data_IF_269395118107
#
_entry.id   IF_269395118107
#
_cell.length_a   1.000
_cell.length_b   1.000
_cell.length_c   1.000
_cell.angle_alpha   90.00
_cell.angle_beta   90.00
_cell.angle_gamma   90.00
#
_symmetry.space_group_name_H-M   'P 1'
#
loop_
_entity.id
_entity.type
_entity.pdbx_description
1 polymer ?
#
# COMPACT_ATOMS: atom_id res chain seq x y z
N UNK A 1 -22.23 3.94 38.25
CA UNK A 1 -23.32 3.54 37.21
C UNK A 1 -22.67 2.21 36.50
N UNK A 2 -24.15 0.99 36.97
CA UNK A 2 -23.39 -0.18 36.19
C UNK A 2 -23.17 -0.36 35.18
N UNK A 3 -21.93 -1.02 34.55
CA UNK A 3 -21.87 -1.20 33.20
C UNK A 3 -22.06 -2.68 33.01
N UNK A 4 -23.53 -1.74 32.37
CA UNK A 4 -24.29 -2.86 31.88
C UNK A 4 -23.77 -3.60 30.88
N UNK A 5 -23.34 -5.16 30.97
CA UNK A 5 -22.64 -6.60 30.70
C UNK A 5 -23.66 -6.84 29.31
N UNK A 6 -23.03 -6.19 28.34
CA UNK A 6 -23.58 -6.60 27.24
C UNK A 6 -22.90 -7.70 26.59
N UNK A 7 -24.05 -8.21 26.48
CA UNK A 7 -23.91 -9.58 25.61
C UNK A 7 -22.99 -9.71 24.76
N UNK A 8 -22.56 -11.20 24.47
CA UNK A 8 -21.71 -11.34 22.68
C UNK A 8 -22.99 -10.87 21.84
N UNK A 9 -24.41 -11.58 21.93
CA UNK A 9 -25.20 -11.01 20.80
C UNK A 9 -25.70 -10.11 21.30
N UNK A 10 -25.84 -9.19 21.41
CA UNK A 10 -26.37 -7.56 21.59
C UNK A 10 -25.23 -7.10 20.63
N UNK A 11 -24.19 -7.09 21.38
CA UNK A 11 -22.87 -6.51 20.33
C UNK A 11 -23.20 -6.90 18.75
N UNK A 12 -23.74 -8.40 18.29
CA UNK A 12 -23.81 -8.85 16.91
C UNK A 12 -25.37 -7.86 16.31
N UNK A 13 -25.50 -7.81 16.79
CA UNK A 13 -27.14 -6.75 17.21
C UNK A 13 -26.85 -5.36 16.62
N UNK A 14 -26.00 -4.62 16.95
CA UNK A 14 -25.69 -3.55 16.25
C UNK A 14 -25.62 -2.72 14.83
N UNK A 15 -26.59 -2.03 14.68
CA UNK A 15 -26.51 -1.87 13.11
C UNK A 15 -25.41 -1.37 12.16
N UNK A 16 -25.74 -1.51 11.09
CA UNK A 16 -24.43 -1.39 9.92
C UNK A 16 -24.71 0.23 9.64
N UNK A 17 -23.66 1.02 9.85
CA UNK A 17 -24.51 2.60 9.54
C UNK A 17 -23.89 3.63 8.15
N UNK A 18 -24.47 4.33 7.75
CA UNK A 18 -23.47 5.13 6.97
C UNK A 18 -21.82 5.55 6.87
N UNK A 19 -21.61 5.80 8.49
CA UNK A 19 -21.01 5.78 8.68
C UNK A 19 -19.98 4.68 8.74
N UNK A 20 -19.96 3.35 8.85
CA UNK A 20 -19.29 2.28 9.15
C UNK A 20 -18.86 2.06 7.25
N UNK A 21 -19.88 2.08 6.48
CA UNK A 21 -19.89 2.20 5.37
C UNK A 21 -18.23 3.23 4.97
N UNK A 22 -18.62 4.48 5.29
CA UNK A 22 -17.51 5.29 4.78
C UNK A 22 -16.09 4.72 5.03
N UNK A 23 -16.30 4.20 6.57
CA UNK A 23 -14.98 3.64 6.81
C UNK A 23 -14.28 2.30 5.70
N UNK A 24 -15.56 1.19 5.54
CA UNK A 24 -15.26 0.58 4.31
C UNK A 24 -14.73 1.32 2.83
N UNK A 25 -15.48 2.15 2.72
CA UNK A 25 -14.71 2.59 1.35
C UNK A 25 -13.40 3.05 1.64
N UNK A 26 -13.13 3.85 2.61
CA UNK A 26 -12.08 4.80 2.60
C UNK A 26 -10.51 3.56 3.26
N UNK A 27 -10.91 2.40 3.29
CA UNK A 27 -10.08 0.81 3.61
C UNK A 27 -9.86 0.55 1.93
N UNK A 28 -10.72 0.25 1.65
CA UNK A 28 -10.70 0.14 0.10
C UNK A 28 -10.17 1.08 -0.95
N UNK A 29 -10.30 2.39 -0.41
CA UNK A 29 -9.25 3.19 -1.13
C UNK A 29 -7.60 2.92 -0.79
N UNK A 30 -7.35 2.91 0.21
CA UNK A 30 -6.23 3.13 0.70
C UNK A 30 -5.28 1.58 0.40
N UNK A 31 -6.31 0.38 -0.28
CA UNK A 31 -5.53 -0.89 -0.64
C UNK A 31 -5.30 -0.79 -2.42
N UNK A 32 -6.28 0.09 -2.62
CA UNK A 32 -6.20 0.32 -4.26
C UNK A 32 -4.80 1.33 -4.50
N UNK A 33 -3.63 0.84 -4.96
CA UNK A 33 -2.68 1.63 -5.00
C UNK A 33 -1.78 1.07 -5.71
N UNK A 34 -0.52 0.92 -5.48
CA UNK A 34 1.03 -0.10 -5.79
C UNK A 34 0.54 -1.33 -6.22
N UNK A 35 0.06 -2.11 -4.97
CA UNK A 35 0.09 -3.19 -5.45
C UNK A 35 -0.96 -4.49 -6.15
N UNK A 36 -2.03 -3.39 -6.83
CA UNK A 36 -3.09 -3.73 -8.29
C UNK A 36 -2.33 -3.17 -9.29
N UNK A 37 -1.44 -2.55 -9.13
CA UNK A 37 -1.22 -2.06 -10.88
C UNK A 37 0.06 -2.82 -10.95
N UNK A 38 0.72 -3.04 -10.11
CA UNK A 38 2.42 -3.76 -10.32
C UNK A 38 1.94 -5.47 -10.22
N UNK A 39 1.12 -6.21 -9.19
CA UNK A 39 0.89 -7.10 -8.94
C UNK A 39 0.38 -8.08 -10.87
N UNK A 40 -0.47 -7.57 -11.85
CA UNK A 40 0.12 -8.89 -12.71
C UNK A 40 0.76 -8.68 -13.42
N UNK A 41 1.57 -7.86 -13.57
CA UNK A 41 2.86 -8.00 -14.37
C UNK A 41 3.66 -9.19 -13.43
N UNK A 42 3.90 -9.12 -12.32
CA UNK A 42 4.73 -10.01 -11.67
C UNK A 42 3.98 -11.47 -11.83
N UNK A 43 2.55 -11.65 -11.99
CA UNK A 43 2.00 -12.96 -12.51
C UNK A 43 2.59 -13.52 -13.82
N UNK A 44 2.83 -12.23 -14.94
CA UNK A 44 2.83 -12.67 -16.04
C UNK A 44 4.87 -13.01 -16.08
N UNK A 45 4.99 -12.58 -15.20
CA UNK A 45 6.75 -13.34 -15.47
C UNK A 45 7.11 -13.99 -14.48
N UNK A 46 6.57 -14.51 -13.55
CA UNK A 46 6.51 -15.52 -12.72
C UNK A 46 5.49 -16.44 -12.41
N UNK A 47 4.37 -16.42 -13.61
CA UNK A 47 3.70 -17.46 -13.68
C UNK A 47 1.94 -17.72 -12.51
N UNK A 48 1.37 -18.41 -12.86
CA UNK A 48 0.18 -17.78 -12.37
C UNK A 48 -0.24 -19.18 -10.92
N UNK A 49 0.51 -20.27 -11.08
CA UNK A 49 0.62 -21.14 -10.32
C UNK A 49 1.88 -20.49 -8.65
N UNK A 50 2.34 -19.79 -9.20
CA UNK A 50 3.19 -19.69 -8.03
C UNK A 50 2.44 -17.96 -7.53
N UNK A 51 1.85 -17.45 -8.42
CA UNK A 51 0.36 -16.43 -7.72
C UNK A 51 -0.17 -17.18 -6.38
N UNK A 52 -0.75 -18.51 -7.12
CA UNK A 52 -2.09 -19.23 -6.58
C UNK A 52 -1.61 -19.33 -5.21
N UNK A 53 -0.53 -19.99 -5.00
CA UNK A 53 0.13 -20.29 -3.44
C UNK A 53 0.38 -19.26 -2.75
N UNK A 54 0.90 -18.25 -3.46
CA UNK A 54 1.14 -16.45 -2.95
C UNK A 54 -0.43 -16.39 -2.38
N UNK A 55 -1.37 -16.20 -2.89
CA UNK A 55 -2.67 -16.04 -2.17
C UNK A 55 -3.04 -16.74 -0.89
N UNK A 56 -2.68 -18.02 -1.21
CA UNK A 56 -2.85 -19.08 0.13
C UNK A 56 -2.33 -18.73 1.03
N UNK A 57 -0.76 -18.19 1.25
CA UNK A 57 -0.24 -18.04 2.14
C UNK A 57 -0.60 -16.34 2.74
N UNK A 58 -0.35 -15.67 1.92
CA UNK A 58 -0.14 -14.14 2.30
C UNK A 58 -1.72 -13.77 2.40
N UNK A 59 -3.02 -13.80 1.94
CA UNK A 59 -4.09 -13.19 2.36
C UNK A 59 -4.85 -13.76 3.49
N UNK A 60 -4.94 -15.25 4.18
CA UNK A 60 -5.33 -15.03 5.04
C UNK A 60 -4.12 -14.45 6.16
N UNK A 61 -2.77 -14.40 5.81
CA UNK A 61 -1.99 -14.02 6.95
C UNK A 61 -2.01 -12.39 7.13
N UNK A 62 -2.48 -11.85 6.04
CA UNK A 62 -2.58 -10.15 5.96
C UNK A 62 -4.17 -9.75 6.92
N UNK A 63 -5.21 -10.56 6.51
CA UNK A 63 -6.74 -10.36 7.26
C UNK A 63 -6.11 -10.90 8.66
N UNK A 64 -5.55 -11.79 9.15
CA UNK A 64 -5.15 -12.09 10.84
C UNK A 64 -4.03 -10.84 11.24
N UNK A 65 -3.04 -10.29 10.66
CA UNK A 65 -2.21 -9.23 10.96
C UNK A 65 -3.48 -8.12 11.16
N UNK A 66 -3.88 -7.42 9.79
CA UNK A 66 -5.10 -6.32 10.41
C UNK A 66 -5.74 -6.76 11.52
N UNK A 67 -6.55 -7.93 11.66
CA UNK A 67 -7.22 -8.25 12.76
C UNK A 67 -6.64 -8.17 14.58
N UNK A 68 -5.28 -8.93 14.30
CA UNK A 68 -4.90 -8.80 15.69
C UNK A 68 -4.34 -7.01 15.76
N UNK A 69 -3.80 -6.83 14.60
CA UNK A 69 -3.26 -5.12 15.06
C UNK A 69 -4.40 -4.27 15.06
N UNK A 70 -5.52 -4.05 14.80
CA UNK A 70 -6.90 -3.91 15.60
C UNK A 70 -7.33 -4.17 16.89
N UNK A 71 -6.65 -5.46 17.55
CA UNK A 71 -6.92 -5.61 18.75
C UNK A 71 -6.09 -5.40 19.55
N UNK A 72 -4.78 -5.34 19.03
CA UNK A 72 -3.93 -5.07 19.86
C UNK A 72 -4.45 -3.01 20.04
N UNK A 73 -4.41 -2.32 19.27
CA UNK A 73 -4.61 -1.27 19.28
C UNK A 73 -6.33 -0.51 20.26
N UNK A 74 -6.95 -1.65 20.75
CA UNK A 74 -8.21 -1.67 20.96
C UNK A 74 -7.72 -2.48 22.59
N UNK A 75 -6.75 -2.91 22.78
CA UNK A 75 -6.63 -3.12 24.20
C UNK A 75 -5.60 -2.02 25.12
N UNK A 76 -4.95 -1.18 24.17
CA UNK A 76 -4.65 0.03 24.70
C UNK A 76 -5.25 1.23 25.83
N UNK A 77 -5.04 1.63 26.76
CA UNK A 77 -6.23 2.59 27.70
C UNK A 77 -6.49 3.60 26.60
N UNK A 78 -5.61 4.58 26.83
CA UNK A 78 -5.50 5.68 25.29
C UNK A 78 -5.75 5.16 23.71
N UNK A 79 -6.51 5.93 23.25
CA UNK A 79 -6.76 5.97 21.69
C UNK A 79 -5.61 6.74 20.91
N UNK A 80 -4.19 5.73 20.78
CA UNK A 80 -2.99 6.40 20.15
C UNK A 80 -2.55 5.24 19.05
N UNK A 81 -1.92 6.18 18.65
CA UNK A 81 -1.40 5.51 17.17
C UNK A 81 -0.31 4.17 17.24
N UNK A 82 -0.21 3.31 16.82
CA UNK A 82 0.64 1.85 16.69
C UNK A 82 2.19 2.51 17.48
N UNK A 83 2.36 3.94 16.55
CA UNK A 83 3.97 4.42 17.27
C UNK A 83 4.14 4.29 18.35
N UNK A 84 3.31 5.11 18.82
CA UNK A 84 2.65 5.14 20.03
C UNK A 84 2.85 4.34 21.06
N UNK A 85 1.79 3.08 20.81
CA UNK A 85 1.78 2.52 21.70
C UNK A 85 3.16 1.87 21.86
N UNK A 86 4.05 1.59 20.83
CA UNK A 86 5.31 0.86 20.64
C UNK A 86 6.22 1.97 21.53
N UNK A 87 6.41 3.24 21.56
CA UNK A 87 7.08 3.63 22.38
C UNK A 87 6.50 3.43 24.06
N UNK A 88 5.17 3.12 24.36
CA UNK A 88 4.69 3.28 25.83
C UNK A 88 5.40 1.99 26.32
N UNK A 89 5.10 0.65 25.33
CA UNK A 89 5.49 -0.49 25.93
C UNK A 89 6.89 -1.20 25.80
N UNK A 90 7.77 -1.00 24.72
CA UNK A 90 8.60 -0.86 24.39
C UNK A 90 9.89 -0.06 25.07
N UNK A 91 9.63 0.89 25.11
CA UNK A 91 10.67 2.13 25.44
C UNK A 91 10.97 2.93 24.12
N UNK A 92 11.89 4.25 24.54
CA UNK A 92 11.97 4.91 23.53
C UNK A 92 13.41 4.86 22.68
N UNK A 93 13.60 3.62 23.00
CA UNK A 93 15.20 3.54 22.06
C UNK A 93 13.99 2.03 20.94
N UNK A 94 13.08 1.64 20.93
CA UNK A 94 12.39 1.16 19.86
C UNK A 94 11.43 2.74 19.84
N UNK A 95 10.96 3.20 19.72
CA UNK A 95 10.40 4.38 19.10
C UNK A 95 11.10 5.21 18.28
N UNK A 96 12.39 5.09 18.75
CA UNK A 96 13.64 5.84 17.61
C UNK A 96 13.42 4.97 16.23
N UNK A 97 13.72 3.16 16.76
CA UNK A 97 13.89 2.62 15.65
C UNK A 97 12.54 2.38 14.58
N UNK A 98 11.79 2.27 15.34
CA UNK A 98 10.34 2.31 14.40
C UNK A 98 10.00 3.85 13.35
N UNK A 99 10.39 5.09 14.12
CA UNK A 99 10.25 5.71 13.27
C UNK A 99 11.43 6.37 11.94
N UNK A 100 13.05 5.73 12.50
CA UNK A 100 13.36 5.10 11.21
C UNK A 100 13.01 4.80 10.19
N UNK A 101 12.64 3.09 10.63
CA UNK A 101 11.87 2.05 9.60
C UNK A 101 10.29 2.62 8.18
N UNK A 102 9.73 3.40 9.50
CA UNK A 102 8.43 4.26 9.17
C UNK A 102 9.12 5.33 8.03
N UNK A 103 9.86 6.05 8.14
CA UNK A 103 10.76 7.23 7.40
C UNK A 103 11.08 5.97 5.93
N UNK A 104 11.85 5.16 6.43
CA UNK A 104 11.92 4.31 5.17
C UNK A 104 10.96 4.14 4.35
N UNK A 105 10.03 3.23 4.74
CA UNK A 105 8.65 2.65 4.22
C UNK A 105 8.00 3.95 3.56
N UNK A 106 8.11 4.94 4.11
CA UNK A 106 6.93 6.62 3.71
C UNK A 106 7.82 6.52 2.22
N UNK A 107 9.43 6.94 2.90
CA UNK A 107 10.39 7.40 1.43
C UNK A 107 10.37 6.50 0.10
N UNK A 108 11.03 4.93 0.79
CA UNK A 108 10.09 4.23 -0.45
C UNK A 108 8.95 3.62 -1.43
N UNK A 109 7.91 4.49 -0.39
CA UNK A 109 6.06 4.80 -1.05
C UNK A 109 6.37 5.65 -1.78
N UNK A 110 6.87 6.97 -1.81
CA UNK A 110 6.96 7.90 -2.48
C UNK A 110 7.54 8.03 -3.96
N UNK A 111 8.74 7.26 -3.43
CA UNK A 111 9.78 7.01 -4.45
C UNK A 111 8.89 6.01 -5.50
N UNK A 112 8.23 4.71 -5.16
CA UNK A 112 7.48 4.09 -6.22
C UNK A 112 6.75 4.63 -7.00
N UNK A 113 5.70 5.77 -6.26
CA UNK A 113 5.03 6.13 -7.02
C UNK A 113 5.32 7.18 -7.85
N UNK A 114 6.69 7.82 -7.97
CA UNK A 114 6.91 8.50 -9.00
C UNK A 114 7.86 7.90 -9.98
N UNK A 115 8.48 6.90 -9.47
CA UNK A 115 9.11 5.77 -10.86
C UNK A 115 7.53 5.40 -11.86
N UNK A 116 6.54 5.15 -11.15
CA UNK A 116 5.07 4.87 -11.84
C UNK A 116 4.86 5.58 -12.49
N UNK A 117 4.63 6.90 -12.01
CA UNK A 117 4.07 8.24 -12.63
C UNK A 117 4.45 8.85 -14.04
N UNK A 118 6.27 8.78 -13.27
CA UNK A 118 6.91 9.44 -14.80
C UNK A 118 6.91 8.41 -16.07
N UNK A 119 7.06 7.16 -15.59
CA UNK A 119 7.25 6.41 -16.68
C UNK A 119 5.79 5.77 -17.11
N UNK A 120 4.68 5.55 -16.59
CA UNK A 120 3.58 5.46 -16.84
C UNK A 120 2.93 6.57 -18.08
N UNK A 121 3.35 7.78 -17.46
CA UNK A 121 2.82 9.16 -18.01
C UNK A 121 3.40 9.20 -19.68
N UNK A 122 4.73 8.98 -19.48
CA UNK A 122 5.38 9.19 -20.65
C UNK A 122 5.05 7.77 -21.68
N UNK A 123 4.57 6.52 -21.32
CA UNK A 123 3.70 5.49 -21.98
C UNK A 123 2.36 5.86 -22.60
N UNK A 124 1.56 6.70 -21.88
CA UNK A 124 0.29 7.29 -22.24
C UNK A 124 0.24 8.11 -22.98
N UNK A 125 1.17 8.97 -23.21
CA UNK A 125 1.33 9.63 -24.35
C UNK A 125 1.83 9.52 -26.04
N UNK A 126 2.51 8.33 -25.32
CA UNK A 126 3.06 7.89 -26.97
C UNK A 126 1.29 6.63 -27.22
N UNK A 127 0.70 6.18 -26.34
CA UNK A 127 0.33 5.17 -26.71
C UNK A 127 -1.15 5.77 -27.18
N UNK A 128 -0.88 7.32 -27.07
CA UNK A 128 -2.10 8.61 -27.64
C UNK A 128 -1.88 9.04 -28.87
N UNK A 129 -0.54 8.44 -29.23
CA UNK A 129 -0.05 9.41 -30.30
C UNK A 129 -0.05 11.08 -29.98
N UNK A 130 0.44 11.09 -28.65
CA UNK A 130 0.63 12.52 -28.64
C UNK A 130 2.48 12.93 -28.53
N UNK A 131 3.01 12.00 -28.78
CA UNK A 131 4.42 11.92 -29.02
C UNK A 131 5.18 10.59 -29.65
N UNK A 132 5.79 10.97 -30.45
CA UNK A 132 6.73 9.59 -31.41
C UNK A 132 7.69 8.84 -29.78
N UNK A 133 7.98 9.57 -28.97
CA UNK A 133 8.62 8.39 -28.82
C UNK A 133 8.59 8.99 -26.95
N UNK A 134 9.13 7.83 -25.97
CA UNK A 134 9.20 7.90 -24.87
C UNK A 134 9.65 9.00 -24.19
N UNK A 135 8.35 9.95 -23.37
CA UNK A 135 8.88 11.25 -23.05
C UNK A 135 9.84 11.30 -22.05
N UNK A 136 10.17 9.86 -20.64
CA UNK A 136 10.84 9.49 -19.54
C UNK A 136 12.14 9.23 -20.22
N UNK A 137 12.40 9.39 -21.66
CA UNK A 137 13.94 9.28 -21.94
C UNK A 137 14.56 11.02 -21.42
N UNK A 138 13.76 11.95 -21.66
CA UNK A 138 14.29 12.93 -21.41
C UNK A 138 14.12 13.36 -19.60
N UNK A 139 15.30 13.78 -19.32
CA UNK A 139 15.53 13.78 -17.76
C UNK A 139 14.63 14.76 -16.79
N UNK A 140 14.47 16.05 -18.29
CA UNK A 140 13.35 17.03 -17.69
C UNK A 140 11.94 16.38 -17.13
N UNK A 141 11.44 15.45 -17.92
CA UNK A 141 10.30 14.90 -17.84
C UNK A 141 9.79 14.43 -16.24
N UNK A 142 10.59 13.22 -15.69
CA UNK A 142 10.94 13.15 -14.69
C UNK A 142 10.79 14.46 -13.35
N UNK A 143 11.43 15.40 -13.29
CA UNK A 143 11.37 16.91 -12.82
C UNK A 143 10.03 17.11 -13.29
N UNK A 144 9.62 17.39 -14.44
CA UNK A 144 8.43 17.93 -14.30
C UNK A 144 7.06 17.36 -13.72
N UNK A 145 6.83 16.14 -13.58
CA UNK A 145 5.99 15.55 -13.44
C UNK A 145 5.64 15.28 -11.73
N UNK A 146 6.73 14.86 -10.87
CA UNK A 146 7.67 14.65 -10.23
C UNK A 146 7.16 16.56 -9.33
N UNK A 147 7.65 17.66 -10.03
CA UNK A 147 7.47 18.69 -9.29
C UNK A 147 5.71 19.21 -9.20
N UNK A 148 4.90 18.80 -10.30
CA UNK A 148 3.58 18.95 -10.18
C UNK A 148 3.09 17.93 -9.04
N UNK A 149 3.50 16.76 -9.12
CA UNK A 149 2.58 15.90 -7.85
C UNK A 149 3.21 15.86 -5.79
N UNK A 150 4.70 16.69 -6.00
CA UNK A 150 4.53 17.72 -5.26
C UNK A 150 4.26 18.51 -4.53
N UNK A 151 4.30 19.57 -5.82
CA UNK A 151 3.60 20.65 -5.48
C UNK A 151 2.04 20.28 -4.91
N UNK A 152 0.92 19.37 -5.95
CA UNK A 152 -0.03 19.14 -5.36
C UNK A 152 -0.54 18.77 -3.91
N UNK A 153 0.63 17.75 -3.48
CA UNK A 153 0.74 16.80 -2.00
C UNK A 153 0.99 18.04 -1.23
N UNK A 154 1.62 19.15 -1.51
CA UNK A 154 1.87 20.14 -0.56
C UNK A 154 0.96 21.25 -0.24
N UNK A 155 0.05 21.33 -0.65
CA UNK A 155 -1.29 21.90 -0.30
C UNK A 155 -2.27 22.20 0.93
N UNK A 156 -1.86 20.96 1.32
CA UNK A 156 -2.80 20.38 2.54
C UNK A 156 -3.37 19.43 3.00
N UNK A 157 -3.86 19.24 4.01
CA UNK A 157 -4.66 17.31 4.49
C UNK A 157 -5.98 18.31 3.63
N UNK A 158 -6.66 19.28 3.56
CA UNK A 158 -7.73 19.66 3.21
C UNK A 158 -8.11 19.33 2.10
N UNK A 159 -7.42 19.37 0.69
CA UNK A 159 -7.45 19.35 -0.42
C UNK A 159 -7.37 18.03 -0.79
N UNK A 160 -5.89 17.29 0.14
CA UNK A 160 -6.51 16.07 -0.06
C UNK A 160 -7.18 15.09 0.09
N UNK A 161 -8.39 15.17 1.37
CA UNK A 161 -9.15 14.83 1.87
C UNK A 161 -10.21 15.40 0.44
N UNK A 162 -10.36 16.14 0.28
CA UNK A 162 -11.49 16.59 -1.04
C UNK A 162 -11.67 15.76 -2.37
N UNK A 163 -10.37 15.70 -2.25
CA UNK A 163 -9.86 15.27 -4.37
C UNK A 163 -10.19 13.47 -3.78
N UNK A 164 -9.20 12.97 -2.50
CA UNK A 164 -9.15 11.32 -2.68
C UNK A 164 -10.66 11.06 -2.11
N UNK A 165 -11.62 11.22 -2.16
CA UNK A 165 -13.02 10.68 -1.37
C UNK A 165 -13.41 9.85 -2.42
N UNK A 166 -13.76 10.83 -3.43
CA UNK A 166 -14.40 10.72 -4.71
C UNK A 166 -13.81 9.85 -5.45
N UNK A 167 -12.66 9.92 -5.90
CA UNK A 167 -11.93 8.72 -6.38
C UNK A 167 -11.81 7.57 -5.96
N UNK A 168 -11.61 7.60 -4.83
CA UNK A 168 -11.98 5.84 -4.29
C UNK A 168 -13.00 5.02 -4.42
N UNK A 169 -14.38 5.50 -4.96
CA UNK A 169 -15.54 5.37 -5.48
C UNK A 169 -15.33 4.40 -6.59
N UNK A 170 -15.07 5.60 -7.42
CA UNK A 170 -14.58 5.80 -9.01
C UNK A 170 -13.46 4.30 -9.28
N UNK A 171 -12.44 4.85 -8.60
CA UNK A 171 -11.11 3.71 -8.57
C UNK A 171 -11.77 1.66 -8.77
N UNK A 172 -12.70 1.82 -7.32
CA UNK A 172 -13.30 0.56 -7.26
C UNK A 172 -14.39 -0.08 -8.52
N UNK A 173 -15.16 0.75 -8.72
CA UNK A 173 -15.52 0.81 -9.72
C UNK A 173 -15.06 0.40 -11.20
N UNK A 174 -13.93 0.91 -11.64
CA UNK A 174 -13.15 1.11 -12.72
C UNK A 174 -12.24 -0.28 -12.62
N UNK A 175 -11.81 -1.05 -11.87
CA UNK A 175 -11.67 -2.12 -11.28
C UNK A 175 -11.96 -3.12 -12.04
N UNK A 176 -13.59 -2.96 -11.48
CA UNK A 176 -14.91 -4.35 -11.44
C UNK A 176 -14.86 -3.79 -13.21
N UNK A 177 -14.72 -2.81 -13.54
CA UNK A 177 -15.62 -2.26 -15.44
C UNK A 177 -14.29 -3.57 -15.80
N UNK A 178 -12.60 -3.08 -16.10
CA UNK A 178 -12.04 -3.13 -16.74
C UNK A 178 -11.58 -4.76 -16.91
N UNK A 179 -11.89 -5.48 -15.34
CA UNK A 179 -12.25 -6.49 -15.74
C UNK A 179 -12.78 -7.29 -16.11
N UNK A 180 -13.99 -7.05 -16.21
CA UNK A 180 -15.41 -7.40 -16.93
C UNK A 180 -14.91 -7.09 -18.52
N UNK A 181 -14.59 -5.77 -18.97
CA UNK A 181 -14.23 -5.62 -19.88
C UNK A 181 -12.72 -6.41 -20.76
N UNK A 182 -12.02 -7.12 -19.73
CA UNK A 182 -10.95 -8.20 -20.15
C UNK A 182 -11.43 -9.47 -20.59
N UNK A 183 -12.83 -9.91 -20.30
CA UNK A 183 -13.22 -11.01 -20.39
C UNK A 183 -13.09 -12.05 -21.56
N UNK A 184 -13.73 -10.98 -22.92
CA UNK A 184 -13.54 -11.30 -24.18
C UNK A 184 -12.31 -11.55 -24.96
N UNK A 185 -11.33 -10.75 -24.30
CA UNK A 185 -9.59 -10.91 -24.12
C UNK A 185 -8.99 -12.36 -23.66
N UNK A 186 -10.08 -13.05 -22.73
CA UNK A 186 -9.21 -14.32 -22.33
C UNK A 186 -8.51 -15.31 -23.32
N UNK A 187 -7.61 -15.47 -23.04
CA UNK A 187 -6.74 -16.95 -23.46
C UNK A 187 -6.15 -17.72 -22.23
N UNK A 188 -6.51 -18.51 -22.56
CA UNK A 188 -6.29 -19.75 -21.21
C UNK A 188 -5.17 -20.11 -22.00
N UNK A 189 -4.55 -20.27 -22.86
CA UNK A 189 -2.87 -20.65 -23.62
C UNK A 189 -2.02 -19.61 -22.88
N UNK A 190 -1.82 -18.91 -21.84
CA UNK A 190 -1.31 -17.57 -21.02
C UNK A 190 -1.22 -18.60 -20.17
N UNK A 191 -1.84 -19.55 -19.57
CA UNK A 191 -1.61 -20.23 -18.28
C UNK A 191 -0.22 -21.03 -18.51
N UNK A 192 0.67 -20.75 -18.14
CA UNK A 192 2.13 -21.31 -17.87
C UNK A 192 2.01 -22.30 -17.25
N UNK A 193 2.72 -23.56 -17.90
CA UNK A 193 3.48 -24.86 -17.23
C UNK A 193 3.77 -24.45 -15.79
N UNK A 194 3.79 -25.51 -14.67
CA UNK A 194 4.40 -25.21 -13.44
C UNK A 194 5.76 -25.20 -13.36
N UNK A 195 6.61 -24.70 -12.80
CA UNK A 195 7.80 -24.35 -12.62
C UNK A 195 8.64 -25.64 -11.76
N UNK A 196 9.73 -25.71 -11.71
CA UNK A 196 10.27 -26.83 -11.28
C UNK A 196 10.65 -26.18 -9.56
N UNK A 197 10.60 -27.25 -8.85
CA UNK A 197 10.56 -26.97 -7.60
C UNK A 197 11.23 -25.52 -6.77
N UNK A 198 12.68 -25.53 -7.58
CA UNK A 198 13.75 -24.55 -6.62
C UNK A 198 13.72 -23.30 -7.55
N UNK A 199 12.69 -23.04 -8.48
CA UNK A 199 12.12 -21.69 -9.33
C UNK A 199 11.29 -21.37 -8.95
N UNK A 200 10.16 -22.29 -8.45
CA UNK A 200 8.70 -22.42 -7.76
C UNK A 200 9.17 -21.46 -6.42
N UNK A 201 9.97 -21.98 -5.40
CA UNK A 201 10.52 -21.66 -4.14
C UNK A 201 10.80 -20.40 -4.39
N UNK A 202 11.44 -19.99 -4.92
CA UNK A 202 12.39 -18.21 -5.35
C UNK A 202 11.18 -17.52 -5.91
N UNK A 203 10.72 -18.01 -6.94
CA UNK A 203 9.39 -17.25 -7.25
C UNK A 203 8.51 -16.59 -6.44
N UNK A 204 7.85 -17.53 -5.51
CA UNK A 204 6.92 -16.75 -4.60
C UNK A 204 7.54 -16.46 -3.79
N UNK A 205 8.78 -16.50 -2.85
CA UNK A 205 8.91 -15.37 -2.45
C UNK A 205 9.69 -13.96 -2.46
N UNK A 206 9.84 -13.91 -4.06
CA UNK A 206 9.95 -12.78 -4.92
C UNK A 206 8.09 -11.72 -5.62
N UNK A 207 7.48 -13.16 -5.30
CA UNK A 207 5.85 -12.46 -5.69
C UNK A 207 4.75 -12.59 -4.26
N UNK A 208 5.23 -12.58 -3.24
CA UNK A 208 4.91 -12.23 -2.09
C UNK A 208 4.50 -11.09 -1.15
N UNK A 209 5.79 -9.90 -2.07
CA UNK A 209 5.57 -8.63 -1.85
C UNK A 209 4.65 -8.09 -2.25
N UNK A 210 4.33 -8.23 -3.55
CA UNK A 210 3.14 -7.29 -4.63
C UNK A 210 1.71 -8.12 -4.40
N UNK A 211 1.78 -9.67 -3.93
CA UNK A 211 0.44 -9.84 -3.31
C UNK A 211 -0.22 -9.46 -1.89
N UNK A 212 0.99 -9.05 -1.15
CA UNK A 212 0.62 -8.85 0.38
C UNK A 212 -0.04 -6.93 -0.17
N UNK A 213 1.06 -6.52 -0.98
CA UNK A 213 0.69 -4.77 -1.21
C UNK A 213 -0.85 -4.70 -2.01
N UNK A 214 -0.90 -5.79 -2.54
CA UNK A 214 -2.38 -5.62 -3.15
C UNK A 214 -3.38 -5.42 -2.43
N UNK A 215 -3.41 -6.09 -1.29
CA UNK A 215 -4.64 -5.75 -0.07
C UNK A 215 -4.59 -5.31 0.99
N UNK A 216 -3.20 -4.79 1.16
CA UNK A 216 -2.68 -4.12 2.80
C UNK A 216 -2.96 -2.55 2.88
N UNK A 217 -4.17 -2.86 3.88
CA UNK A 217 -4.75 -1.27 4.13
C UNK A 217 -4.19 -0.88 5.45
N UNK A 218 -3.26 -1.18 6.33
CA UNK A 218 -3.35 -1.42 7.41
C UNK A 218 -2.73 0.04 8.51
N UNK A 219 -2.47 0.69 7.79
CA UNK A 219 -2.12 2.16 8.32
C UNK A 219 -3.08 2.98 8.18
N UNK A 220 -4.52 2.58 7.74
CA UNK A 220 -5.75 2.91 7.98
C UNK A 220 -6.75 2.39 9.32
N UNK A 221 -5.90 1.22 9.69
CA UNK A 221 -6.79 0.52 10.95
C UNK A 221 -6.58 1.38 12.26
N UNK A 222 -5.18 2.43 12.13
CA UNK A 222 -5.36 3.25 13.60
C UNK A 222 -6.18 4.57 13.90
N UNK A 223 -6.21 5.59 12.76
CA UNK A 223 -7.51 6.33 12.24
C UNK A 223 -8.79 5.64 12.41
N UNK A 224 -9.31 4.32 11.99
CA UNK A 224 -10.54 3.83 12.20
C UNK A 224 -10.56 3.72 13.47
N UNK A 225 -9.70 2.76 14.39
CA UNK A 225 -9.87 2.99 16.02
C UNK A 225 -10.15 3.90 16.67
N UNK A 226 -9.23 4.90 16.44
CA UNK A 226 -9.14 6.08 16.80
C UNK A 226 -11.06 6.83 17.31
N UNK A 227 -11.32 6.72 15.46
CA UNK A 227 -12.69 7.07 15.53
C UNK A 227 -13.92 6.70 15.89
N UNK A 228 -14.13 5.17 16.34
CA UNK A 228 -14.76 4.60 16.80
C UNK A 228 -14.47 4.73 18.16
N UNK A 229 -13.69 5.00 18.97
CA UNK A 229 -13.14 4.95 20.29
C UNK A 229 -13.56 6.56 20.75
N UNK A 230 -14.00 7.59 19.45
CA UNK A 230 -14.33 8.72 19.92
C UNK A 230 -16.13 8.96 20.12
N UNK A 231 -16.55 8.16 19.41
CA UNK A 231 -17.92 8.03 19.49
C UNK A 231 -18.72 7.21 20.02
N UNK A 232 -17.84 6.17 20.45
CA UNK A 232 -18.97 4.76 20.97
C UNK A 232 -17.91 5.35 22.60
N UNK A 233 -18.90 5.34 23.55
CA UNK A 233 -18.42 5.14 24.75
C UNK A 233 -18.22 3.85 25.37
N UNK A 234 -18.79 3.01 24.68
CA UNK A 234 -18.26 1.32 25.30
C UNK A 234 -17.08 0.81 24.17
N UNK A 235 -16.30 0.42 24.94
CA UNK A 235 -14.71 0.34 23.95
C UNK A 235 -15.07 -1.35 23.36
N UNK A 236 -16.14 -2.18 23.82
CA UNK A 236 -16.26 -3.28 23.05
C UNK A 236 -16.77 -3.48 21.97
N UNK A 237 -17.61 -2.38 22.20
CA UNK A 237 -18.38 -1.23 20.95
C UNK A 237 -17.96 -1.24 19.58
N UNK A 238 -16.77 -0.12 20.00
CA UNK A 238 -15.83 0.52 19.68
C UNK A 238 -14.94 -0.85 18.22
N UNK A 239 -14.65 -1.64 19.12
CA UNK A 239 -13.83 -2.77 18.47
C UNK A 239 -14.56 -3.75 17.23
N UNK A 240 -15.83 -3.74 18.03
CA UNK A 240 -16.76 -4.46 17.13
C UNK A 240 -16.47 -4.43 15.98
N UNK A 241 -16.97 -2.68 16.07
CA UNK A 241 -17.06 -1.72 14.84
C UNK A 241 -16.08 -1.99 13.90
N UNK A 242 -15.01 -1.88 14.26
CA UNK A 242 -13.89 -1.24 13.85
C UNK A 242 -13.25 -2.95 12.95
N UNK A 243 -13.46 -3.17 13.84
CA UNK A 243 -12.95 -4.98 13.52
C UNK A 243 -13.90 -5.71 12.03
N UNK A 244 -15.36 -5.03 12.27
CA UNK A 244 -16.64 -5.12 11.45
C UNK A 244 -16.35 -4.81 10.01
N UNK A 245 -16.07 -2.92 10.06
CA UNK A 245 -15.43 -2.49 8.84
C UNK A 245 -14.04 -3.28 8.43
N UNK A 246 -13.19 -3.62 9.03
CA UNK A 246 -12.26 -4.84 8.48
C UNK A 246 -12.41 -5.61 7.67
N UNK A 247 -13.58 -6.44 7.98
CA UNK A 247 -13.94 -7.37 7.34
C UNK A 247 -14.60 -7.61 5.68
N UNK A 248 -15.36 -6.07 6.18
CA UNK A 248 -15.98 -6.16 4.93
C UNK A 248 -15.49 -5.57 4.10
N UNK A 249 -14.50 -4.68 4.11
CA UNK A 249 -13.14 -4.14 3.07
C UNK A 249 -12.39 -4.88 2.73
N UNK A 250 -12.08 -6.13 3.61
CA UNK A 250 -11.15 -7.48 3.29
C UNK A 250 -11.70 -7.92 2.46
N UNK A 251 -12.84 -8.32 2.49
CA UNK A 251 -13.70 -9.45 1.89
C UNK A 251 -14.04 -8.70 0.30
N UNK A 252 -14.33 -7.29 0.23
CA UNK A 252 -14.50 -6.74 -0.76
C UNK A 252 -13.23 -6.84 -1.65
N UNK A 253 -11.93 -6.05 -1.40
CA UNK A 253 -11.07 -5.66 -1.57
C UNK A 253 -10.50 -7.67 -2.28
N UNK A 254 -10.57 -8.78 -1.60
CA UNK A 254 -10.16 -10.03 -2.05
C UNK A 254 -10.71 -10.50 -3.33
N UNK A 255 -12.56 -10.06 -3.52
CA UNK A 255 -12.91 -10.55 -4.52
C UNK A 255 -12.60 -9.87 -5.59
N UNK A 256 -12.41 -8.53 -5.30
CA UNK A 256 -12.21 -7.65 -6.64
C UNK A 256 -11.22 -7.76 -6.79
N UNK A 257 -9.91 -7.71 -6.24
CA UNK A 257 -8.49 -7.46 -6.92
C UNK A 257 -8.15 -9.19 -7.18
N UNK A 258 -8.78 -10.22 -6.70
CA UNK A 258 -8.69 -11.76 -7.51
C UNK A 258 -9.27 -11.63 -8.73
N UNK A 259 -10.89 -10.72 -8.79
CA UNK A 259 -10.92 -11.17 -9.99
C UNK A 259 -10.18 -10.35 -11.19
N UNK A 260 -10.03 -9.04 -10.89
CA UNK A 260 -8.71 -8.32 -11.73
C UNK A 260 -7.74 -8.59 -11.66
N UNK A 261 -6.64 -9.15 -11.16
CA UNK A 261 -5.50 -10.11 -11.15
C UNK A 261 -5.42 -11.02 -12.36
N UNK A 262 -6.63 -11.81 -11.72
CA UNK A 262 -7.21 -13.14 -12.97
C UNK A 262 -7.51 -12.54 -14.30
N UNK A 263 -8.18 -11.47 -14.33
CA UNK A 263 -8.11 -11.03 -15.54
C UNK A 263 -7.26 -10.54 -16.45
N UNK A 264 -6.20 -10.11 -15.43
CA UNK A 264 -5.31 -9.69 -16.62
C UNK A 264 -4.59 -11.05 -17.02
N UNK A 265 -4.46 -11.81 -16.14
CA UNK A 265 -3.33 -12.71 -16.46
C UNK A 265 -3.88 -13.39 -17.62
N UNK A 266 -4.99 -14.09 -17.73
CA UNK A 266 -5.45 -14.50 -18.53
C UNK A 266 -5.71 -13.50 -19.86
N UNK A 267 -5.69 -12.27 -20.02
CA UNK A 267 -5.37 -11.71 -21.07
C UNK A 267 -4.33 -10.93 -21.71
N UNK A 268 -3.02 -11.17 -21.08
CA UNK A 268 -1.39 -10.70 -20.93
C UNK A 268 -0.91 -11.67 -20.76
N UNK A 269 -0.18 -12.11 -22.28
CA UNK A 269 0.46 -13.26 -22.21
C UNK A 269 2.51 -12.35 -21.08
N UNK A 270 3.61 -13.69 -21.24
CA UNK A 270 4.51 -13.61 -20.47
C UNK A 270 5.55 -12.45 -21.37
N UNK A 271 5.32 -12.27 -22.48
CA UNK A 271 6.16 -11.51 -23.58
C UNK A 271 5.72 -10.24 -23.18
N UNK A 272 4.19 -9.62 -22.87
CA UNK A 272 4.24 -8.47 -22.77
C UNK A 272 4.00 -8.13 -21.20
N UNK A 273 4.37 -9.10 -20.61
CA UNK A 273 4.70 -8.73 -19.16
C UNK A 273 6.07 -8.20 -18.73
N UNK A 274 6.84 -9.36 -19.66
CA UNK A 274 8.52 -8.86 -19.71
C UNK A 274 8.60 -7.43 -20.61
N UNK A 275 8.07 -7.31 -21.42
CA UNK A 275 7.95 -5.74 -21.92
C UNK A 275 7.54 -4.55 -20.87
N UNK A 276 6.85 -4.95 -20.39
CA UNK A 276 6.07 -3.76 -18.91
C UNK A 276 7.16 -3.50 -18.00
N UNK A 277 8.26 -4.80 -17.60
CA UNK A 277 9.27 -4.86 -16.84
C UNK A 277 10.35 -4.04 -17.11
N UNK A 278 10.43 -4.08 -18.64
CA UNK A 278 11.60 -3.64 -19.43
C UNK A 278 11.54 -2.01 -19.22
N UNK A 279 10.22 -1.69 -19.80
CA UNK A 279 10.35 -0.41 -19.79
C UNK A 279 9.43 0.44 -18.65
N UNK A 280 9.20 -0.87 -17.49
CA UNK A 280 9.44 -0.34 -16.40
C UNK A 280 7.34 0.72 -15.91
N UNK A 281 6.72 0.46 -16.28
CA UNK A 281 5.52 1.36 -16.47
C UNK A 281 4.35 -0.39 -15.92
N UNK A 282 3.26 0.30 -15.63
CA UNK A 282 2.66 -0.55 -14.71
C UNK A 282 1.65 -1.35 -15.50
N UNK A 283 0.79 -2.52 -15.62
CA UNK A 283 0.13 -3.40 -16.15
C UNK A 283 -0.92 -2.42 -16.28
N UNK A 284 -1.63 -1.48 -15.93
CA UNK A 284 -2.51 -0.33 -16.37
C UNK A 284 -1.85 0.40 -17.97
N UNK A 285 -0.79 0.32 -18.02
CA UNK A 285 -0.35 1.77 -18.70
C UNK A 285 -0.06 0.39 -20.23
N UNK A 286 0.40 -0.93 -19.70
CA UNK A 286 0.29 -1.88 -20.68
C UNK A 286 -0.63 -2.34 -21.60
N UNK A 287 -2.15 -2.69 -20.64
CA UNK A 287 -3.46 -2.49 -20.66
C UNK A 287 -3.69 -1.56 -22.23
N UNK A 288 -3.59 -0.60 -21.83
CA UNK A 288 -3.72 0.50 -22.52
C UNK A 288 -3.02 0.78 -23.81
N UNK A 289 -1.90 0.12 -24.15
CA UNK A 289 -1.16 -0.21 -25.11
C UNK A 289 -1.13 -1.45 -25.97
N UNK A 290 -1.96 -2.45 -25.32
CA UNK A 290 -1.94 -3.71 -25.90
C UNK A 290 -3.33 -4.14 -26.50
N UNK A 291 -4.69 -3.80 -25.29
CA UNK A 291 -5.27 -3.89 -25.59
C UNK A 291 -6.40 -2.93 -26.80
N UNK A 292 -7.40 -3.94 -27.37
CA UNK A 292 -7.98 -2.72 -27.96
C UNK A 292 -9.17 -2.06 -27.42
N UNK A 293 -9.88 -0.80 -28.19
CA UNK A 293 -10.87 -0.10 -27.73
C UNK A 293 -10.41 1.53 -26.67
N UNK A 294 -11.24 1.96 -27.40
CA UNK A 294 -10.47 3.67 -26.85
C UNK A 294 -11.20 3.56 -25.22
N UNK A 295 -12.00 2.96 -25.03
CA UNK A 295 -13.08 2.96 -23.68
C UNK A 295 -12.41 2.29 -22.49
N UNK A 296 -11.54 0.78 -22.89
CA UNK A 296 -10.48 0.45 -22.49
C UNK A 296 -9.05 1.37 -22.22
N UNK A 297 -8.80 2.05 -22.99
CA UNK A 297 -7.55 2.85 -22.71
C UNK A 297 -7.54 3.87 -21.58
N UNK A 298 -8.72 4.82 -21.93
CA UNK A 298 -9.54 5.69 -21.07
C UNK A 298 -9.60 5.01 -20.07
N UNK A 299 -10.48 4.20 -19.20
CA UNK A 299 -10.57 3.73 -18.08
C UNK A 299 -9.03 3.35 -17.33
N UNK A 300 -8.23 2.83 -18.21
CA UNK A 300 -6.47 2.07 -17.79
C UNK A 300 -6.01 3.45 -17.41
N UNK A 301 -6.15 4.69 -17.85
CA UNK A 301 -5.84 5.85 -17.69
C UNK A 301 -6.00 6.36 -16.31
N UNK A 302 -7.69 6.63 -16.49
CA UNK A 302 -7.92 6.94 -15.13
C UNK A 302 -7.54 6.34 -14.40
N UNK A 303 -8.10 4.91 -13.83
CA UNK A 303 -7.46 4.22 -12.76
C UNK A 303 -6.33 4.69 -12.65
N UNK A 304 -5.24 4.34 -13.44
CA UNK A 304 -4.06 5.01 -13.18
C UNK A 304 -3.35 5.90 -12.39
N UNK A 305 -4.28 7.22 -13.15
CA UNK A 305 -3.83 8.62 -12.12
C UNK A 305 -4.57 8.20 -10.96
N UNK A 306 -5.56 8.08 -10.67
CA UNK A 306 -6.59 8.01 -9.23
C UNK A 306 -5.66 7.11 -8.61
N UNK A 307 -5.17 6.07 -9.05
CA UNK A 307 -4.44 5.00 -7.82
C UNK A 307 -2.96 5.53 -7.63
N UNK A 308 -2.06 6.19 -8.58
CA UNK A 308 -1.07 6.91 -8.04
C UNK A 308 -1.38 8.17 -7.45
N UNK A 309 -2.14 8.73 -7.74
CA UNK A 309 -2.37 10.07 -7.24
C UNK A 309 -3.15 10.11 -5.81
N UNK A 310 -3.47 9.35 -5.25
CA UNK A 310 -4.56 9.26 -3.98
C UNK A 310 -3.30 8.79 -2.78
N UNK A 311 -2.55 7.48 -3.41
CA UNK A 311 -1.40 6.85 -2.84
C UNK A 311 -0.50 7.90 -2.43
N UNK A 312 0.54 8.59 -3.49
CA UNK A 312 1.07 9.39 -3.55
C UNK A 312 0.81 10.88 -2.69
N UNK A 313 -0.30 11.00 -2.42
CA UNK A 313 -0.77 12.17 -1.76
C UNK A 313 -1.07 11.89 -0.26
N UNK A 314 -1.25 10.62 -0.11
CA UNK A 314 -1.60 10.42 1.50
C UNK A 314 -0.10 9.68 2.02
N UNK A 315 0.81 9.33 1.45
CA UNK A 315 2.10 8.91 1.67
C UNK A 315 2.88 9.84 1.64
N UNK A 316 2.65 11.33 1.13
CA UNK A 316 3.70 12.00 0.88
C UNK A 316 3.04 13.35 2.05
N UNK A 317 2.12 13.20 2.83
CA UNK A 317 1.57 14.00 3.75
C UNK A 317 2.48 13.54 5.03
N UNK A 318 2.77 12.07 5.84
CA UNK A 318 3.51 11.62 6.30
C UNK A 318 5.16 11.77 6.08
N UNK A 319 5.87 11.60 5.23
CA UNK A 319 6.84 11.95 4.53
C UNK A 319 7.45 13.12 4.67
N UNK A 320 6.61 14.12 4.61
CA UNK A 320 6.78 15.71 4.86
C UNK A 320 6.52 16.13 6.32
N UNK A 321 5.69 15.42 6.84
CA UNK A 321 6.27 15.84 8.42
C UNK A 321 6.83 15.30 9.34
N UNK A 322 7.21 13.83 8.94
CA UNK A 322 8.84 13.45 9.57
C UNK A 322 9.96 14.11 8.85
N UNK A 323 10.05 14.38 7.67
CA UNK A 323 11.28 15.35 7.18
C UNK A 323 11.33 16.54 7.65
N UNK A 324 10.34 17.19 7.76
CA UNK A 324 10.24 18.48 8.71
C UNK A 324 10.43 18.56 10.36
N UNK A 325 9.85 17.25 10.79
CA UNK A 325 10.75 16.97 12.43
C UNK A 325 12.37 16.92 12.49
N UNK A 326 12.89 15.81 11.65
CA UNK A 326 14.38 15.31 11.26
C UNK A 326 14.94 16.59 11.18
N UNK A 327 14.47 17.64 9.96
CA UNK A 327 15.15 19.02 9.79
C UNK A 327 15.01 19.55 10.94
N UNK A 328 13.64 20.04 11.69
CA UNK A 328 13.49 21.03 12.59
C UNK A 328 14.74 20.21 14.09
N UNK A 329 14.64 19.34 14.20
CA UNK A 329 15.60 18.38 15.26
C UNK A 329 17.00 18.96 14.75
N UNK A 330 17.36 19.02 13.61
CA UNK A 330 18.99 18.77 13.30
C UNK A 330 19.06 20.67 13.57
N UNK A 331 17.92 21.74 13.05
CA UNK A 331 18.50 22.89 13.03
C UNK A 331 18.21 23.66 14.55
N UNK A 332 17.52 23.28 15.37
CA UNK A 332 17.24 22.82 16.69
C UNK A 332 18.61 23.30 17.58
N UNK A 333 19.68 22.05 17.21
CA UNK A 333 20.77 22.03 17.72
C UNK A 333 21.63 23.72 17.39
N UNK A 334 21.46 24.59 16.15
CA UNK A 334 22.04 25.69 15.94
C UNK A 334 21.23 27.37 16.36
N UNK A 335 19.74 26.87 16.08
CA UNK A 335 19.43 28.03 16.25
C UNK A 335 18.15 27.92 16.89
N UNK A 336 17.75 28.66 18.01
CA UNK A 336 16.35 28.33 18.70
C UNK A 336 15.28 28.40 17.67
N UNK A 337 14.11 27.28 18.49
CA UNK A 337 13.15 26.56 17.52
C UNK A 337 12.15 27.73 17.24
N UNK A 338 11.83 28.99 17.92
CA UNK A 338 11.04 30.04 18.05
C UNK A 338 11.74 30.79 16.43
N UNK A 339 12.72 31.11 15.99
CA UNK A 339 13.43 31.31 15.07
C UNK A 339 13.19 30.65 13.62
N UNK A 340 13.17 29.47 13.58
CA UNK A 340 12.35 28.42 12.77
C UNK A 340 11.31 28.99 11.68
N UNK A 341 11.92 29.36 10.40
CA UNK A 341 10.79 29.92 9.65
C UNK A 341 10.15 28.65 9.43
N UNK A 342 9.22 28.61 9.30
CA UNK A 342 7.83 27.61 9.17
C UNK A 342 8.15 27.31 7.24
N UNK A 343 7.72 28.49 6.68
CA UNK A 343 7.65 28.27 5.37
C UNK A 343 8.55 28.27 4.66
N UNK A 344 10.01 28.49 5.13
CA UNK A 344 11.31 28.13 4.84
C UNK A 344 11.43 26.47 4.59
N UNK A 345 11.15 26.34 6.02
CA UNK A 345 11.22 24.69 6.17
C UNK A 345 10.20 24.05 4.96
N UNK A 346 9.14 24.48 4.98
CA UNK A 346 8.46 23.55 3.96
C UNK A 346 8.84 23.61 2.82
N UNK A 347 9.19 24.93 2.07
CA UNK A 347 10.17 25.36 0.76
C UNK A 347 10.93 24.25 0.40
N UNK A 348 12.30 24.03 1.83
CA UNK A 348 13.01 23.45 1.83
C UNK A 348 12.87 22.02 1.56
N UNK A 349 11.61 21.43 2.57
CA UNK A 349 10.96 20.45 2.11
C UNK A 349 10.79 19.84 1.26
N UNK A 350 9.90 20.57 0.42
CA UNK A 350 9.33 20.28 -1.00
C UNK A 350 10.51 20.09 -2.26
N UNK A 351 11.43 21.15 -1.95
CA UNK A 351 12.38 21.48 -2.97
C UNK A 351 13.47 19.82 -3.02
N UNK A 352 13.91 19.49 -1.28
CA UNK A 352 14.63 18.81 -1.11
C UNK A 352 14.18 17.35 -1.73
N UNK A 353 12.64 16.99 -1.67
CA UNK A 353 11.88 16.20 -1.96
C UNK A 353 11.68 15.56 -3.67
N UNK A 354 11.80 16.65 -4.04
CA UNK A 354 11.61 17.04 -5.73
C UNK A 354 12.83 16.53 -6.63
N UNK A 355 13.98 17.23 -5.88
CA UNK A 355 15.45 17.06 -6.32
C UNK A 355 15.96 15.69 -5.78
N UNK A 356 15.39 15.10 -4.74
CA UNK A 356 15.94 13.69 -4.33
C UNK A 356 15.25 12.55 -4.88
N UNK A 357 14.10 12.46 -5.04
CA UNK A 357 13.06 11.87 -6.16
C UNK A 357 13.24 11.54 -7.52
N UNK A 358 13.94 12.62 -8.23
CA UNK A 358 14.14 13.16 -9.24
C UNK A 358 15.22 12.10 -9.54
N UNK A 359 16.45 12.65 -9.02
CA UNK A 359 17.79 11.76 -8.85
C UNK A 359 17.59 10.31 -8.93
N UNK A 360 16.83 10.03 -8.30
CA UNK A 360 16.63 8.34 -8.08
C UNK A 360 16.09 7.85 -9.06
N UNK A 361 14.70 8.67 -9.78
CA UNK A 361 14.04 8.48 -11.05
C UNK A 361 14.65 8.23 -12.11
N UNK A 362 16.10 8.96 -12.28
CA UNK A 362 16.94 8.76 -13.24
C UNK A 362 17.70 7.51 -13.22
N UNK A 363 17.73 6.95 -12.36
CA UNK A 363 18.63 5.81 -11.84
C UNK A 363 17.92 4.80 -12.67
N UNK A 364 16.76 4.76 -13.06
CA UNK A 364 15.68 3.76 -13.52
C UNK A 364 15.84 2.51 -12.72
N UNK A 365 15.58 2.70 -11.68
CA UNK A 365 15.81 1.30 -10.86
C UNK A 365 14.46 0.73 -10.94
N UNK A 366 14.21 -0.39 -11.33
CA UNK A 366 13.20 -1.36 -11.40
C UNK A 366 12.16 -0.96 -10.34
N UNK A 367 10.89 -0.91 -10.60
CA UNK A 367 9.93 -1.05 -9.48
C UNK A 367 9.85 -1.85 -8.97
N UNK A 368 9.53 -3.46 -9.58
CA UNK A 368 9.85 -4.72 -9.29
C UNK A 368 10.65 -4.96 -8.36
N UNK A 369 11.72 -4.77 -8.94
CA UNK A 369 13.21 -4.89 -7.71
C UNK A 369 12.82 -4.05 -6.49
N UNK A 370 12.39 -2.65 -6.58
CA UNK A 370 12.82 -1.88 -4.87
C UNK A 370 11.13 -1.98 -4.28
N UNK A 371 10.10 -3.20 -4.75
CA UNK A 371 9.08 -3.44 -3.92
C UNK A 371 9.99 -4.89 -3.23
N UNK A 372 10.56 -5.64 -4.08
CA UNK A 372 11.12 -6.87 -3.58
C UNK A 372 12.14 -6.65 -2.73
N UNK A 373 12.81 -5.89 -2.64
CA UNK A 373 14.59 -5.31 -1.30
C UNK A 373 13.34 -4.07 -0.31
N UNK A 374 12.48 -4.04 -0.60
CA UNK A 374 11.79 -3.33 0.85
C UNK A 374 11.32 -4.53 1.24
N UNK A 375 10.72 -5.51 0.86
CA UNK A 375 9.81 -6.61 1.81
C UNK A 375 10.25 -6.76 2.71
N UNK A 376 11.85 -6.54 3.55
CA UNK A 376 11.64 -6.66 5.15
C UNK A 376 11.42 -5.25 6.05
N UNK A 377 11.44 -4.22 5.43
CA UNK A 377 10.47 -3.11 6.00
C UNK A 377 8.98 -3.51 6.44
N UNK A 378 8.27 -3.67 5.47
CA UNK A 378 7.11 -4.11 5.86
C UNK A 378 6.66 -5.57 6.76
N UNK A 379 7.84 -6.68 6.55
CA UNK A 379 7.75 -7.57 7.49
C UNK A 379 8.09 -7.62 8.58
N UNK A 380 9.33 -6.88 8.69
CA UNK A 380 9.49 -5.76 10.37
C UNK A 380 8.71 -5.40 11.11
N UNK A 381 7.68 -4.00 10.60
CA UNK A 381 6.82 -3.25 10.99
C UNK A 381 5.26 -4.29 11.06
N UNK A 382 5.02 -4.73 10.38
CA UNK A 382 3.86 -5.12 9.64
C UNK A 382 3.27 -6.48 10.41
N UNK A 383 4.51 -7.47 10.59
CA UNK A 383 4.46 -9.06 11.21
C UNK A 383 5.14 -9.32 12.51
N UNK A 384 6.70 -8.72 12.35
CA UNK A 384 7.56 -9.17 13.45
C UNK A 384 7.51 -8.25 14.57
N UNK A 385 7.24 -6.92 14.63
CA UNK A 385 7.16 -6.10 16.14
C UNK A 385 5.47 -6.47 16.61
N UNK A 386 4.40 -6.76 15.66
CA UNK A 386 3.40 -6.88 16.53
C UNK A 386 3.25 -8.53 17.17
N UNK A 387 4.28 -9.03 16.66
CA UNK A 387 4.36 -10.47 17.09
C UNK A 387 5.06 -10.61 18.47
N UNK A 388 6.17 -9.61 18.29
CA UNK A 388 7.19 -9.18 19.92
C UNK A 388 6.67 -8.89 20.70
N UNK A 389 5.04 -7.69 20.15
CA UNK A 389 4.62 -6.88 21.12
C UNK A 389 3.96 -7.65 22.16
N UNK A 390 3.22 -8.56 21.46
CA UNK A 390 2.06 -9.80 21.98
C UNK A 390 2.94 -10.61 22.88
N UNK A 391 3.63 -10.52 22.43
CA UNK A 391 4.64 -12.08 23.61
C UNK A 391 5.21 -10.62 24.75
N UNK A 392 6.01 -9.89 24.29
CA UNK A 392 6.45 -9.10 25.51
C UNK A 392 5.49 -8.56 26.43
N UNK A 393 4.37 -7.56 26.15
CA UNK A 393 3.47 -7.47 26.98
C UNK A 393 2.30 -7.63 27.48
N UNK A 394 2.22 -7.89 29.02
CA UNK A 394 1.24 -9.10 29.66
C UNK A 394 0.02 -8.71 28.72
N UNK A 395 -0.56 -7.39 28.77
CA UNK A 395 -2.13 -6.84 28.67
C UNK A 395 -2.55 -7.41 27.11
N UNK A 396 -1.41 -7.78 26.44
CA UNK A 396 -1.47 -8.73 25.24
C UNK A 396 -1.42 -10.09 25.00
N UNK A 397 -1.55 -10.79 26.31
CA UNK A 397 -0.75 -12.39 25.99
C UNK A 397 -2.36 -13.27 26.11
N UNK A 398 -3.21 -12.36 26.13
CA UNK A 398 -5.08 -13.31 25.47
C UNK A 398 -5.01 -13.15 24.35
N UNK A 399 -3.89 -12.35 23.91
CA UNK A 399 -4.14 -12.40 21.44
C UNK A 399 -2.97 -13.64 21.38
N UNK A 400 -1.96 -14.44 22.27
CA UNK A 400 -1.35 -14.98 21.87
C UNK A 400 -1.95 -16.49 21.37
N UNK A 401 -1.53 -17.23 20.46
CA UNK A 401 -2.26 -18.61 19.57
C UNK A 401 -1.58 -18.16 18.18
N UNK A 402 -1.76 -19.24 17.62
CA UNK A 402 -1.61 -20.14 16.30
C UNK A 402 -1.51 -18.65 14.81
N UNK A 403 -2.39 -17.65 14.99
CA UNK A 403 -2.59 -16.71 14.26
C UNK A 403 -1.58 -15.64 14.57
N UNK A 404 -0.66 -15.76 15.39
CA UNK A 404 0.29 -14.66 15.86
C UNK A 404 1.59 -15.51 14.82
N UNK A 405 2.31 -16.99 15.34
CA UNK A 405 2.71 -17.69 14.90
C UNK A 405 3.11 -17.30 12.81
N UNK A 406 1.09 -17.32 13.01
CA UNK A 406 0.94 -17.57 11.29
C UNK A 406 1.72 -16.11 10.88
N UNK A 407 1.24 -15.36 11.64
CA UNK A 407 2.22 -13.82 10.98
C UNK A 407 3.54 -13.53 11.02
N UNK A 408 4.27 -14.24 12.44
CA UNK A 408 5.67 -13.93 12.06
C UNK A 408 6.31 -14.94 11.02
N UNK A 409 5.44 -16.24 11.03
CA UNK A 409 5.96 -17.19 10.06
C UNK A 409 6.15 -16.40 8.26
N UNK A 410 4.77 -15.38 8.28
CA UNK A 410 5.39 -14.63 6.94
C UNK A 410 6.01 -13.52 6.69
N UNK A 411 6.42 -12.72 8.26
CA UNK A 411 7.25 -11.70 8.33
C UNK A 411 8.72 -11.96 8.24
N UNK A 412 8.74 -13.37 8.74
CA UNK A 412 9.93 -13.96 8.45
C UNK A 412 10.59 -14.21 6.82
N UNK A 413 9.45 -14.83 6.60
CA UNK A 413 9.24 -14.61 4.64
C UNK A 413 10.05 -13.91 3.70
N UNK A 414 9.64 -12.66 4.90
CA UNK A 414 9.27 -11.32 3.66
C UNK A 414 10.43 -10.45 4.08
N UNK A 415 11.31 -11.22 5.12
CA UNK A 415 12.50 -10.56 5.80
C UNK A 415 14.14 -10.90 4.68
N UNK A 416 13.70 -12.52 4.17
CA UNK A 416 14.13 -13.41 3.53
C UNK A 416 14.30 -13.19 1.86
N UNK A 417 13.16 -12.16 1.30
CA UNK A 417 12.76 -11.70 0.29
C UNK A 417 13.89 -11.34 -0.74
N UNK A 418 14.97 -10.76 -0.16
CA UNK A 418 16.25 -9.86 -0.99
C UNK A 418 17.01 -11.20 -0.82
N UNK A 419 16.99 -12.16 -0.06
CA UNK A 419 18.38 -13.02 -0.84
C UNK A 419 17.43 -13.92 -1.89
N UNK A 420 16.58 -13.89 -1.99
CA UNK A 420 16.36 -14.55 -3.37
C UNK A 420 16.52 -14.03 -4.68
N UNK A 421 16.62 -12.73 -4.41
CA UNK A 421 16.98 -11.73 -5.99
C UNK A 421 18.09 -12.07 -6.09
N UNK A 422 19.28 -12.99 -5.32
CA UNK A 422 20.31 -13.24 -5.74
C UNK A 422 20.62 -13.98 -6.40
N UNK A 423 19.13 -15.38 -6.69
CA UNK A 423 19.34 -16.11 -7.59
C UNK A 423 18.25 -16.03 -8.72
N UNK A 424 17.71 -14.33 -8.84
CA UNK A 424 16.61 -14.43 -10.15
C UNK A 424 17.49 -13.98 -11.44
#
# INVERSE_FOLDING_TARGET
MSECTLTKDDIKRIPFTLYDAGWVILCIGMAIGAGIVFLPIQIGIKGIWVFIVSIIIVYPGIYLLQDIYLKTLSRTEDAKDYTSIISQYLGPNWAIFMSIIYFLMLFKGIFNYSLAVTFDSASFLQTFGITDGLMSDHFWWGLLVISVLVALASQGEKLIFKISTPMVLVKLGIVLLIGIAMIPHWNFSNISALPNMGSFIRDLFLTMPFTLFSILFMQILSPVNIAYRKIESNRRIATYRAIRVNRIAYAILAISILFFAFSFTFTLNHEQAMLAYKQNITALALAAKVLPGSLIKIMTVLLNIFAILTAFLGIYLGFQDALKGIVRNIVSRFIPVEKINERFLSVFVCAFSVISLWCLVMTRMSIILLNQLSAPLYGIVGCLIPGYLIYKVSLLHDLKGMAVYYIIGIGLMRFCTPLFILFD
#
